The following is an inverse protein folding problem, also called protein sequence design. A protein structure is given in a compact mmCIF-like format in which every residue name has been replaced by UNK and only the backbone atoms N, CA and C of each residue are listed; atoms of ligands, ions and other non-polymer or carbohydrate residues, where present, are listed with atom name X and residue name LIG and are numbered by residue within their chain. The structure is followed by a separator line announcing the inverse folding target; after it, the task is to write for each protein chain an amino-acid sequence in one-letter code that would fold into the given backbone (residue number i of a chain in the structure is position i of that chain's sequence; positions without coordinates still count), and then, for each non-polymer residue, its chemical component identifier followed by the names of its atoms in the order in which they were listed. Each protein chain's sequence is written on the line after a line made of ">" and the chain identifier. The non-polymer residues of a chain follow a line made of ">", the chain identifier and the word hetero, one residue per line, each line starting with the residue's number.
data_IF_162656770704
#
_entry.id   IF_162656770704
#
_cell.length_a   1.000
_cell.length_b   1.000
_cell.length_c   1.000
_cell.angle_alpha   90.00
_cell.angle_beta   90.00
_cell.angle_gamma   90.00
#
_symmetry.space_group_name_H-M   'P 1'
#
loop_
_entity.id
_entity.type
_entity.pdbx_description
1 polymer ?
#
# COMPACT_ATOMS: atom_id res chain seq x y z
N UNK A 1 40.44 -4.66 39.93
CA UNK A 1 40.33 -5.67 40.65
C UNK A 1 39.09 -6.96 40.13
N UNK A 2 39.90 -8.07 40.24
CA UNK A 2 39.15 -9.10 39.49
C UNK A 2 37.96 -9.84 40.91
N UNK A 3 37.21 -10.80 40.36
CA UNK A 3 36.60 -12.08 40.81
C UNK A 3 35.05 -12.28 40.92
N UNK A 4 34.08 -12.95 41.02
CA UNK A 4 34.67 -14.23 40.46
C UNK A 4 32.90 -15.08 40.18
N UNK A 5 33.09 -15.54 39.08
CA UNK A 5 31.59 -16.52 39.10
C UNK A 5 31.54 -17.61 39.97
N UNK A 6 30.37 -18.67 40.39
CA UNK A 6 30.12 -19.42 41.23
C UNK A 6 29.88 -20.71 40.29
N UNK A 7 30.36 -22.12 40.75
CA UNK A 7 30.61 -23.00 39.74
C UNK A 7 29.27 -24.08 39.48
N UNK A 8 29.41 -24.99 38.66
CA UNK A 8 28.45 -26.20 38.11
C UNK A 8 28.66 -27.18 39.26
N UNK A 9 28.00 -28.20 39.54
CA UNK A 9 27.85 -29.17 39.74
C UNK A 9 28.16 -30.73 39.16
N UNK A 10 28.58 -31.70 39.72
CA UNK A 10 28.77 -32.48 38.61
C UNK A 10 27.74 -33.65 38.43
N UNK A 11 28.10 -34.79 36.95
CA UNK A 11 27.30 -35.95 36.62
C UNK A 11 27.65 -36.97 37.42
N UNK A 12 27.09 -38.44 37.58
CA UNK A 12 27.77 -39.49 38.04
C UNK A 12 27.31 -40.37 36.44
N UNK A 13 28.50 -40.95 36.00
CA UNK A 13 28.91 -42.04 35.76
C UNK A 13 27.86 -43.64 35.49
N UNK A 14 28.14 -44.26 34.31
CA UNK A 14 27.21 -44.94 33.48
C UNK A 14 27.43 -46.77 33.95
N UNK A 15 27.25 -47.52 32.97
CA UNK A 15 28.18 -48.57 33.18
C UNK A 15 28.31 -48.94 31.32
N UNK A 16 29.37 -49.58 30.74
CA UNK A 16 30.08 -49.89 29.36
C UNK A 16 29.26 -51.64 28.76
N UNK A 17 28.94 -51.62 27.92
CA UNK A 17 28.97 -52.81 26.76
C UNK A 17 29.75 -52.62 25.62
N UNK A 18 30.65 -53.08 25.17
CA UNK A 18 30.82 -53.37 23.73
C UNK A 18 31.52 -54.74 23.71
N UNK A 19 31.97 -55.31 22.67
CA UNK A 19 32.39 -55.32 21.58
C UNK A 19 32.41 -55.37 20.13
N UNK A 20 33.09 -54.51 19.31
CA UNK A 20 32.85 -55.09 17.45
C UNK A 20 33.48 -53.97 16.70
N UNK A 21 34.61 -54.70 16.40
CA UNK A 21 35.62 -53.96 15.87
C UNK A 21 35.27 -53.73 14.02
N UNK A 22 35.57 -52.74 13.49
CA UNK A 22 35.64 -52.64 11.79
C UNK A 22 35.88 -51.66 11.48
N UNK A 23 37.18 -51.30 11.11
CA UNK A 23 37.97 -49.94 10.58
C UNK A 23 37.28 -49.78 9.08
N UNK A 24 37.02 -48.11 8.99
CA UNK A 24 35.91 -47.20 8.24
C UNK A 24 36.95 -47.33 6.61
N UNK A 25 36.39 -47.41 5.62
CA UNK A 25 36.60 -46.88 4.42
C UNK A 25 36.41 -45.29 4.29
N UNK A 26 37.68 -45.00 3.45
CA UNK A 26 37.83 -43.45 3.22
C UNK A 26 37.10 -42.34 3.11
N UNK A 27 36.81 -41.19 3.80
CA UNK A 27 35.92 -40.00 3.43
C UNK A 27 36.31 -39.56 1.64
N UNK A 28 35.18 -39.11 0.54
CA UNK A 28 35.05 -38.45 -0.35
C UNK A 28 35.34 -37.31 0.03
N UNK A 29 36.32 -36.28 -0.65
CA UNK A 29 36.23 -35.06 -0.51
C UNK A 29 35.28 -34.08 -1.44
N UNK A 30 35.12 -32.87 -0.80
CA UNK A 30 33.54 -31.90 -1.07
C UNK A 30 33.56 -31.17 -2.85
N UNK A 31 32.67 -31.92 -3.34
CA UNK A 31 32.40 -31.10 -4.35
C UNK A 31 32.20 -29.74 -4.37
N UNK A 32 32.89 -28.50 -4.57
CA UNK A 32 32.12 -27.41 -4.92
C UNK A 32 31.74 -27.30 -5.75
N UNK A 33 30.28 -27.22 -5.65
CA UNK A 33 29.47 -26.39 -7.02
C UNK A 33 28.96 -25.07 -6.42
N UNK A 34 30.13 -24.02 -6.90
CA UNK A 34 29.78 -22.42 -7.12
C UNK A 34 28.79 -22.84 -8.06
N UNK A 35 27.72 -21.99 -8.15
CA UNK A 35 26.83 -22.08 -8.89
C UNK A 35 25.61 -20.66 -8.36
N UNK A 36 26.25 -19.50 -8.60
CA UNK A 36 25.44 -18.26 -8.92
C UNK A 36 24.27 -18.13 -8.14
N UNK A 37 24.56 -17.11 -7.15
CA UNK A 37 23.38 -15.74 -6.87
C UNK A 37 23.31 -14.96 -8.35
N UNK A 38 22.28 -14.59 -8.70
CA UNK A 38 22.12 -12.87 -10.14
C UNK A 38 21.33 -13.52 -10.84
N UNK A 39 19.98 -12.46 -10.76
CA UNK A 39 19.53 -12.40 -11.99
C UNK A 39 18.57 -11.20 -11.74
N UNK A 40 18.93 -10.26 -10.93
CA UNK A 40 18.47 -9.31 -10.61
C UNK A 40 19.06 -7.86 -12.04
N UNK A 41 18.34 -7.66 -13.04
CA UNK A 41 18.95 -7.21 -14.40
C UNK A 41 18.28 -6.79 -14.99
N UNK A 42 17.79 -5.09 -14.68
CA UNK A 42 16.93 -4.23 -16.25
C UNK A 42 17.23 -4.95 -17.32
N UNK A 43 17.14 -4.52 -18.34
CA UNK A 43 16.85 -4.27 -19.63
C UNK A 43 15.77 -3.15 -20.47
N UNK A 44 16.13 -2.10 -20.00
CA UNK A 44 15.58 -0.59 -21.29
C UNK A 44 16.55 -1.47 -21.59
N UNK A 45 16.48 -0.84 -23.13
CA UNK A 45 17.44 0.04 -23.87
C UNK A 45 16.84 -0.08 -25.67
N UNK A 46 16.49 0.60 -26.01
CA UNK A 46 16.38 0.33 -28.08
C UNK A 46 15.35 0.03 -28.40
N UNK A 47 14.44 0.67 -29.13
CA UNK A 47 14.21 0.83 -30.45
C UNK A 47 14.29 2.08 -31.12
N UNK A 48 15.39 2.06 -31.92
CA UNK A 48 15.70 3.94 -32.25
C UNK A 48 15.11 4.07 -34.37
N UNK A 49 14.27 4.81 -34.11
CA UNK A 49 14.53 5.58 -35.87
C UNK A 49 13.96 4.45 -37.24
N UNK A 50 13.13 5.19 -37.53
CA UNK A 50 12.70 5.16 -39.43
C UNK A 50 12.33 6.50 -39.83
N UNK A 51 13.70 7.54 -40.34
CA UNK A 51 13.19 8.10 -40.76
C UNK A 51 11.88 8.68 -41.70
N UNK A 52 13.29 10.58 -41.85
CA UNK A 52 12.70 12.01 -42.35
C UNK A 52 12.08 11.31 -43.75
N UNK A 53 11.19 11.97 -44.57
CA UNK A 53 11.53 13.18 -45.48
C UNK A 53 10.28 14.18 -45.44
N UNK A 54 10.24 15.85 -45.48
CA UNK A 54 11.29 16.74 -46.21
C UNK A 54 10.83 17.86 -47.07
N UNK A 55 11.67 18.92 -47.08
CA UNK A 55 11.53 20.29 -47.98
C UNK A 55 10.57 21.28 -47.09
N UNK A 56 11.29 22.05 -46.62
CA UNK A 56 11.39 23.71 -47.47
C UNK A 56 10.45 24.79 -46.74
N UNK A 57 10.83 25.91 -46.58
CA UNK A 57 12.05 27.02 -46.80
C UNK A 57 11.23 28.44 -45.91
N UNK A 58 12.37 28.94 -45.50
CA UNK A 58 12.93 30.15 -45.70
C UNK A 58 12.30 31.51 -44.85
N UNK A 59 13.05 32.28 -43.96
CA UNK A 59 12.72 33.08 -44.06
C UNK A 59 13.22 34.12 -42.79
N UNK A 60 14.49 34.36 -42.51
CA UNK A 60 14.86 35.55 -41.86
C UNK A 60 15.74 36.48 -42.32
N UNK A 61 15.07 38.16 -42.08
CA UNK A 61 16.28 39.11 -41.66
C UNK A 61 16.14 39.26 -40.01
N UNK A 62 16.76 39.69 -39.21
CA UNK A 62 17.74 41.01 -38.78
C UNK A 62 16.84 42.17 -38.08
N UNK A 63 17.54 43.14 -37.53
CA UNK A 63 18.78 43.09 -36.48
C UNK A 63 18.55 43.85 -35.87
N UNK A 64 19.62 44.10 -34.37
CA UNK A 64 20.51 45.42 -34.39
C UNK A 64 19.32 46.07 -32.75
N UNK A 65 20.23 47.05 -32.14
CA UNK A 65 20.40 47.85 -31.10
C UNK A 65 21.21 47.64 -29.76
N UNK A 66 22.43 48.15 -29.92
CA UNK A 66 23.27 48.87 -29.14
C UNK A 66 23.06 49.73 -27.68
N UNK A 67 23.78 49.17 -26.86
CA UNK A 67 24.79 50.06 -25.52
C UNK A 67 24.01 51.16 -25.21
N UNK A 68 24.28 51.61 -23.56
CA UNK A 68 23.75 52.67 -23.12
C UNK A 68 24.37 52.18 -21.57
N UNK A 69 26.18 52.79 -21.11
CA UNK A 69 26.35 53.16 -20.31
C UNK A 69 25.48 54.47 -19.10
N UNK A 70 25.76 54.39 -18.03
CA UNK A 70 26.24 54.73 -16.64
C UNK A 70 25.78 54.70 -15.58
N UNK A 71 26.42 54.22 -14.13
CA UNK A 71 26.36 54.55 -13.12
C UNK A 71 27.08 55.85 -12.53
N UNK A 72 27.53 56.93 -11.43
CA UNK A 72 26.50 56.19 -9.94
C UNK A 72 26.02 57.84 -9.55
N UNK A 73 25.46 57.35 -7.98
CA UNK A 73 25.36 58.47 -7.30
C UNK A 73 24.58 58.08 -5.95
N UNK A 74 25.88 57.95 -4.92
CA UNK A 74 25.21 57.24 -3.50
C UNK A 74 24.28 58.46 -2.74
N UNK A 75 22.86 57.80 -2.06
CA UNK A 75 22.40 58.64 -1.05
C UNK A 75 21.67 57.20 0.04
N UNK A 76 22.06 57.67 1.23
CA UNK A 76 22.14 56.76 1.92
C UNK A 76 20.76 56.91 3.06
N UNK A 77 19.70 55.96 3.13
CA UNK A 77 18.57 56.11 3.93
C UNK A 77 18.52 54.76 4.72
N UNK A 78 18.89 54.29 6.54
CA UNK A 78 18.00 54.15 7.19
C UNK A 78 17.43 52.59 6.71
N UNK A 79 18.07 51.58 7.77
CA UNK A 79 17.95 50.53 8.06
C UNK A 79 16.22 50.58 9.06
N UNK A 80 15.52 49.29 7.98
CA UNK A 80 14.25 48.99 8.44
C UNK A 80 14.77 47.44 8.67
N UNK A 81 14.82 47.06 9.82
CA UNK A 81 14.40 45.71 10.15
C UNK A 81 13.41 45.35 9.39
N UNK A 82 13.10 44.33 8.35
CA UNK A 82 12.49 43.60 8.03
C UNK A 82 12.09 42.32 8.95
N UNK A 83 11.15 42.19 10.00
CA UNK A 83 10.96 40.65 10.40
C UNK A 83 10.66 39.84 9.68
N UNK A 84 11.82 38.87 9.57
CA UNK A 84 11.37 37.51 8.66
C UNK A 84 10.91 36.21 9.63
N UNK A 85 9.71 36.68 9.56
CA UNK A 85 8.57 36.18 10.92
C UNK A 85 7.01 36.36 10.24
N UNK A 86 6.72 36.57 9.16
CA UNK A 86 5.32 36.64 8.36
C UNK A 86 5.65 35.11 7.42
N UNK A 87 5.45 34.09 7.76
CA UNK A 87 5.41 32.87 6.84
C UNK A 87 3.48 32.86 6.90
N UNK A 88 3.26 33.44 5.77
CA UNK A 88 1.72 33.59 5.58
C UNK A 88 1.10 32.45 5.85
N UNK A 89 0.51 32.19 7.10
CA UNK A 89 -0.77 31.25 7.27
C UNK A 89 -1.78 31.48 6.35
N UNK A 90 -1.86 30.41 5.59
CA UNK A 90 -2.57 30.54 4.36
C UNK A 90 -3.76 30.56 5.28
N UNK A 91 -4.59 31.38 5.48
CA UNK A 91 -5.97 31.38 6.13
C UNK A 91 -6.73 30.33 5.69
N UNK A 92 -7.14 28.90 5.95
CA UNK A 92 -7.39 28.09 5.37
C UNK A 92 -8.95 28.67 5.14
N UNK A 93 -9.70 28.85 4.50
CA UNK A 93 -11.45 29.35 4.10
C UNK A 93 -12.30 28.04 4.86
N UNK A 94 -12.73 28.72 5.39
CA UNK A 94 -14.15 28.00 6.01
C UNK A 94 -14.85 27.60 5.34
N UNK A 95 -15.20 25.86 5.14
CA UNK A 95 -16.45 25.20 4.72
C UNK A 95 -17.94 25.57 5.52
N UNK A 96 -18.77 25.81 5.25
CA UNK A 96 -20.26 26.07 5.70
C UNK A 96 -21.20 25.00 6.03
N UNK A 97 -20.56 23.79 5.50
CA UNK A 97 -21.08 22.25 5.80
C UNK A 97 -19.97 21.21 5.58
N UNK A 98 -20.13 20.36 5.66
CA UNK A 98 -19.20 18.71 5.33
C UNK A 98 -19.92 18.58 3.59
N UNK A 99 -20.09 19.19 2.98
CA UNK A 99 -20.12 18.63 1.26
C UNK A 99 -18.81 18.76 0.87
N UNK A 100 -18.54 17.48 0.43
CA UNK A 100 -17.42 17.10 0.00
C UNK A 100 -16.60 18.58 -0.88
N UNK A 101 -17.42 19.06 -1.80
CA UNK A 101 -16.57 20.35 -2.67
C UNK A 101 -16.60 21.28 -2.28
N UNK A 102 -17.28 21.65 -0.95
CA UNK A 102 -17.12 22.67 -0.01
C UNK A 102 -15.59 22.87 0.77
N UNK A 103 -15.21 21.34 0.79
CA UNK A 103 -14.39 20.74 1.80
C UNK A 103 -13.01 20.34 0.92
N UNK A 104 -13.35 20.22 0.11
CA UNK A 104 -12.35 20.26 -1.43
C UNK A 104 -12.07 22.13 -1.64
N UNK A 105 -13.04 22.86 -1.76
CA UNK A 105 -12.19 24.38 -2.06
C UNK A 105 -11.58 24.96 -0.61
N UNK A 106 -12.12 24.37 0.65
CA UNK A 106 -11.20 24.77 1.97
C UNK A 106 -9.49 24.22 1.85
N UNK A 107 -9.46 23.25 1.21
CA UNK A 107 -8.51 22.82 1.18
C UNK A 107 -7.28 23.10 0.15
N UNK A 108 -7.73 23.50 -0.51
CA UNK A 108 -7.56 23.45 -2.11
C UNK A 108 -8.14 24.67 -2.96
N UNK A 109 -8.18 25.68 -2.65
CA UNK A 109 -9.04 26.89 -3.27
C UNK A 109 -9.07 26.75 -5.16
N UNK A 110 -8.27 26.45 -5.69
CA UNK A 110 -8.17 26.15 -6.91
C UNK A 110 -8.92 24.83 -7.47
N UNK A 111 -9.34 23.89 -6.44
CA UNK A 111 -10.15 23.22 -6.94
C UNK A 111 -11.14 23.19 -7.17
N UNK A 112 -12.05 22.26 -8.34
CA UNK A 112 -13.28 22.39 -8.73
C UNK A 112 -13.32 21.24 -9.65
N UNK A 113 -14.85 21.17 -9.58
CA UNK A 113 -15.47 19.77 -10.16
C UNK A 113 -15.91 20.19 -11.29
N UNK A 114 -15.66 19.23 -11.89
CA UNK A 114 -15.75 19.57 -13.91
C UNK A 114 -15.09 18.48 -14.18
N UNK A 115 -14.83 18.47 -15.92
CA UNK A 115 -14.17 17.16 -17.03
C UNK A 115 -13.30 18.60 -17.31
N UNK A 116 -12.84 19.83 -16.97
CA UNK A 116 -11.59 20.32 -17.68
C UNK A 116 -10.26 19.86 -16.78
N UNK A 117 -9.59 19.20 -17.88
CA UNK A 117 -8.17 18.48 -17.50
C UNK A 117 -7.46 18.82 -16.10
N UNK A 118 -7.21 20.08 -15.75
CA UNK A 118 -6.55 20.86 -14.93
C UNK A 118 -7.42 21.21 -13.85
N UNK A 119 -8.77 21.05 -13.49
CA UNK A 119 -9.77 21.64 -12.35
C UNK A 119 -9.60 21.13 -11.56
N UNK A 120 -8.65 19.46 -11.39
CA UNK A 120 -8.90 18.86 -10.36
C UNK A 120 -7.30 18.56 -9.79
N UNK A 121 -6.56 19.30 -10.16
CA UNK A 121 -5.00 19.11 -10.15
C UNK A 121 -4.30 20.05 -9.09
N UNK A 122 -3.75 19.77 -7.98
CA UNK A 122 -2.99 20.18 -7.20
C UNK A 122 -1.86 19.79 -6.52
N UNK A 123 -1.07 20.43 -6.47
CA UNK A 123 0.13 20.74 -5.46
C UNK A 123 0.16 20.34 -4.11
N UNK A 124 0.92 18.76 -3.67
CA UNK A 124 0.80 18.32 -2.55
C UNK A 124 2.24 17.92 -2.21
N UNK A 125 2.28 17.61 -0.93
CA UNK A 125 3.51 17.25 -0.51
C UNK A 125 3.51 16.00 -0.11
N UNK A 126 4.12 14.66 -1.07
CA UNK A 126 4.19 13.55 -1.08
C UNK A 126 5.34 13.14 -0.26
N UNK A 127 5.43 11.59 0.32
CA UNK A 127 6.65 10.75 0.57
C UNK A 127 7.20 10.20 -0.40
N UNK A 128 8.10 10.51 -0.53
CA UNK A 128 9.22 9.92 -2.11
C UNK A 128 9.42 8.44 -2.28
N UNK A 129 8.94 7.99 -3.32
CA UNK A 129 9.24 6.72 -3.39
C UNK A 129 10.57 6.46 -4.09
N UNK A 130 10.90 5.49 -3.89
CA UNK A 130 12.36 4.50 -4.80
C UNK A 130 11.91 4.26 -5.72
N UNK A 131 12.73 3.81 -7.15
CA UNK A 131 12.83 2.76 -8.15
C UNK A 131 11.67 1.63 -7.67
N UNK A 132 12.18 1.17 -6.56
CA UNK A 132 11.04 -0.41 -6.69
C UNK A 132 9.68 0.30 -5.37
N UNK A 133 9.24 1.48 -5.85
CA UNK A 133 7.99 2.22 -5.55
C UNK A 133 7.83 2.15 -4.04
N UNK A 134 8.97 2.14 -3.22
CA UNK A 134 9.20 2.13 -1.80
C UNK A 134 9.31 3.19 -0.76
N UNK A 135 8.69 3.70 -0.08
CA UNK A 135 8.83 5.20 0.93
C UNK A 135 10.21 5.42 1.21
N UNK A 136 11.17 6.48 0.72
CA UNK A 136 12.08 7.05 0.77
C UNK A 136 11.99 7.34 1.98
N UNK A 137 13.10 6.77 3.23
CA UNK A 137 13.17 7.61 4.40
C UNK A 137 14.31 8.02 4.82
N UNK A 138 14.56 9.33 5.54
CA UNK A 138 15.59 10.06 6.07
C UNK A 138 15.47 10.33 7.44
N UNK A 139 16.49 9.81 8.34
CA UNK A 139 16.45 10.27 9.80
C UNK A 139 14.85 9.95 10.47
N UNK A 140 14.77 8.30 9.70
CA UNK A 140 13.39 7.86 10.43
C UNK A 140 12.05 8.25 10.44
N UNK A 141 12.03 9.95 9.13
CA UNK A 141 11.27 10.55 9.09
C UNK A 141 11.12 10.11 7.30
N UNK A 142 9.71 10.17 6.46
CA UNK A 142 9.46 10.11 4.89
C UNK A 142 10.53 11.33 4.83
N UNK A 143 11.33 11.17 3.80
CA UNK A 143 11.17 12.43 2.96
C UNK A 143 10.11 12.93 2.04
N UNK A 144 10.04 13.85 2.00
CA UNK A 144 8.56 14.69 0.88
C UNK A 144 8.83 15.43 -0.50
N UNK A 145 8.40 15.47 -1.47
CA UNK A 145 8.38 16.15 -2.41
C UNK A 145 7.19 16.50 -3.34
N UNK A 146 7.71 17.95 -3.45
CA UNK A 146 5.98 18.62 -4.23
C UNK A 146 5.93 18.15 -5.52
N UNK A 147 4.76 17.09 -5.33
CA UNK A 147 4.13 16.63 -6.54
C UNK A 147 2.63 17.26 -6.95
N UNK A 148 2.66 16.90 -8.89
CA UNK A 148 0.93 17.48 -8.81
C UNK A 148 0.44 16.30 -8.89
N UNK A 149 -0.64 16.59 -8.42
CA UNK A 149 -2.02 15.11 -8.45
C UNK A 149 -2.92 15.66 -8.70
N UNK A 150 -3.87 14.53 -9.57
CA UNK A 150 -5.51 14.90 -9.62
C UNK A 150 -5.79 14.19 -8.52
N UNK A 151 -6.85 15.59 -7.64
CA UNK A 151 -7.50 14.89 -6.54
C UNK A 151 -8.89 14.83 -6.68
N UNK A 152 -9.52 13.46 -6.12
CA UNK A 152 -11.02 13.40 -5.69
C UNK A 152 -11.37 12.87 -4.31
N UNK A 153 -12.41 14.05 -3.86
CA UNK A 153 -13.03 13.41 -2.04
C UNK A 153 -13.61 11.79 -2.30
N UNK A 154 -13.32 11.31 -1.73
CA UNK A 154 -13.06 9.82 -1.25
C UNK A 154 -14.47 9.96 -0.58
N UNK A 155 -14.29 9.95 0.80
CA UNK A 155 -15.12 9.81 2.01
C UNK A 155 -15.25 11.00 2.83
N UNK A 156 -16.88 11.45 3.61
CA UNK A 156 -16.52 12.53 4.85
C UNK A 156 -17.15 12.10 5.73
N UNK A 157 -15.94 11.76 6.94
CA UNK A 157 -16.44 11.13 8.17
C UNK A 157 -16.68 12.06 9.44
N UNK A 158 -18.59 12.36 9.63
CA UNK A 158 -18.51 13.06 11.25
C UNK A 158 -18.02 12.33 11.85
N UNK A 159 -16.79 12.80 12.82
CA UNK A 159 -16.21 12.11 13.80
C UNK A 159 -16.75 12.40 15.29
N UNK A 160 -17.46 13.28 15.03
CA UNK A 160 -18.12 14.31 16.41
C UNK A 160 -19.09 15.53 16.07
N UNK A 161 -19.84 15.88 16.84
CA UNK A 161 -20.52 16.89 16.84
C UNK A 161 -19.31 18.78 16.25
N UNK A 162 -18.08 17.92 16.39
CA UNK A 162 -17.12 19.52 16.44
C UNK A 162 -15.84 18.77 15.51
N UNK A 163 -15.82 17.65 15.07
CA UNK A 163 -14.64 16.90 13.94
C UNK A 163 -15.27 16.37 13.03
N UNK A 164 -14.36 16.26 12.06
CA UNK A 164 -14.78 15.84 10.48
C UNK A 164 -13.01 15.65 10.02
N UNK A 165 -13.64 14.33 9.27
CA UNK A 165 -12.11 14.33 8.25
C UNK A 165 -12.72 13.90 6.91
N UNK A 166 -12.01 14.46 5.81
CA UNK A 166 -12.83 14.07 4.32
C UNK A 166 -11.28 13.54 3.98
N UNK A 167 -11.39 12.20 3.24
CA UNK A 167 -10.49 11.08 3.00
C UNK A 167 -10.65 11.33 1.34
N UNK A 168 -9.00 11.50 0.78
CA UNK A 168 -9.33 11.55 -1.13
C UNK A 168 -8.17 10.80 -1.66
N UNK A 169 -8.76 10.16 -2.77
CA UNK A 169 -7.89 10.02 -3.46
C UNK A 169 -7.09 10.21 -4.72
N UNK A 170 -5.74 10.70 -4.66
CA UNK A 170 -4.82 11.50 -5.29
C UNK A 170 -3.85 10.61 -6.31
N UNK A 171 -3.88 10.88 -7.73
CA UNK A 171 -3.38 10.36 -9.12
C UNK A 171 -2.31 11.14 -9.35
N UNK A 172 -0.77 10.67 -9.31
CA UNK A 172 0.49 11.60 -10.15
C UNK A 172 -0.24 11.55 -11.58
N UNK A 173 -0.16 13.35 -11.77
CA UNK A 173 -0.09 13.51 -13.10
C UNK A 173 1.37 13.94 -13.68
N UNK A 174 1.70 13.78 -15.20
CA UNK A 174 2.63 14.61 -16.01
C UNK A 174 2.31 15.73 -15.97
N UNK A 175 3.53 16.55 -16.60
CA UNK A 175 3.77 17.62 -17.28
C UNK A 175 2.53 18.22 -18.22
N UNK A 176 1.98 17.25 -18.44
CA UNK A 176 0.82 17.68 -19.39
C UNK A 176 -0.57 17.55 -19.07
N UNK A 177 -1.00 17.06 -17.72
CA UNK A 177 -1.93 16.75 -16.98
C UNK A 177 -2.46 15.44 -17.14
N UNK A 178 -1.39 14.52 -17.91
CA UNK A 178 -1.99 12.94 -17.85
C UNK A 178 -1.92 12.56 -16.50
N UNK A 179 -3.14 11.83 -15.84
CA UNK A 179 -3.05 10.64 -14.83
C UNK A 179 -1.63 9.57 -15.13
N UNK A 180 -1.10 9.41 -14.22
CA UNK A 180 -0.45 8.24 -14.24
C UNK A 180 -1.22 6.42 -13.60
N UNK A 181 -2.39 6.74 -14.87
CA UNK A 181 -3.07 4.82 -14.73
C UNK A 181 -2.07 3.77 -15.48
N UNK A 182 -0.85 3.92 -14.93
CA UNK A 182 0.25 2.77 -15.65
C UNK A 182 -0.49 1.41 -14.95
N UNK A 183 -0.45 0.68 -15.12
CA UNK A 183 -0.54 -1.01 -14.03
C UNK A 183 -0.20 -1.10 -12.63
N UNK A 184 1.04 -0.60 -12.40
CA UNK A 184 1.59 -0.62 -11.44
C UNK A 184 2.10 0.36 -10.69
N UNK A 185 0.89 1.83 -11.20
CA UNK A 185 0.86 2.69 -10.56
C UNK A 185 -0.28 2.78 -9.29
N UNK A 186 -0.11 3.05 -8.21
CA UNK A 186 -1.42 3.13 -7.90
C UNK A 186 -1.73 4.67 -7.17
N UNK A 187 -2.80 4.62 -6.08
CA UNK A 187 -3.21 6.54 -5.85
C UNK A 187 -3.06 6.50 -4.37
N UNK A 188 -2.45 7.34 -3.98
CA UNK A 188 -2.19 7.87 -2.66
C UNK A 188 -3.11 8.30 -1.96
N UNK A 189 -3.76 8.07 -0.73
CA UNK A 189 -4.78 8.34 0.28
C UNK A 189 -4.43 9.73 0.86
N UNK A 190 -5.41 10.78 0.52
CA UNK A 190 -5.21 11.76 1.48
C UNK A 190 -6.35 12.24 2.68
N UNK A 191 -5.46 12.13 4.16
CA UNK A 191 -6.70 12.69 4.74
C UNK A 191 -6.49 14.25 5.12
N UNK A 192 -8.02 15.09 5.70
CA UNK A 192 -8.00 16.35 5.88
C UNK A 192 -8.92 16.27 7.09
N UNK A 193 -8.26 16.88 8.13
CA UNK A 193 -8.97 16.78 9.68
C UNK A 193 -9.66 18.35 9.28
N UNK A 194 -11.05 18.43 10.14
CA UNK A 194 -11.52 19.66 9.99
C UNK A 194 -12.05 19.87 11.25
N UNK A 195 -12.22 21.08 12.15
CA UNK A 195 -12.77 21.41 13.52
C UNK A 195 -14.01 22.45 13.12
N UNK A 196 -15.18 22.32 13.70
CA UNK A 196 -16.21 23.41 13.68
C UNK A 196 -16.11 24.15 14.46
N UNK A 197 -16.00 25.30 14.07
CA UNK A 197 -16.02 26.72 15.13
C UNK A 197 -17.26 27.81 14.27
N UNK A 198 -16.84 28.92 15.17
CA UNK A 198 -17.80 30.11 14.37
C UNK A 198 -18.60 30.36 13.03
N UNK A 199 -17.43 30.22 12.57
CA UNK A 199 -17.60 30.60 11.04
C UNK A 199 -17.48 29.19 9.71
N UNK A 200 -17.49 28.05 10.37
CA UNK A 200 -17.99 26.52 9.77
C UNK A 200 -17.38 25.53 10.21
N UNK A 201 -16.36 25.34 8.92
CA UNK A 201 -15.81 23.74 9.51
C UNK A 201 -14.11 24.04 8.73
N UNK A 202 -13.15 24.38 9.55
CA UNK A 202 -11.73 25.15 9.14
C UNK A 202 -10.63 23.75 9.59
N UNK A 203 -9.94 23.89 8.61
CA UNK A 203 -9.02 22.94 8.43
C UNK A 203 -8.18 22.99 9.53
N UNK A 204 -8.03 21.72 10.41
CA UNK A 204 -7.08 21.71 11.93
C UNK A 204 -5.80 21.03 11.43
N UNK A 205 -5.60 19.91 10.13
CA UNK A 205 -4.73 19.18 9.98
C UNK A 205 -4.73 18.78 8.40
N UNK A 206 -3.36 18.67 7.80
CA UNK A 206 -3.38 17.98 6.55
C UNK A 206 -2.80 16.42 6.75
N UNK A 207 -2.76 15.95 5.92
CA UNK A 207 -1.78 15.03 5.65
C UNK A 207 -1.93 14.47 4.64
N UNK A 208 -1.30 14.77 3.55
CA UNK A 208 -1.34 13.97 1.70
C UNK A 208 -1.24 12.86 1.28
N UNK A 209 -0.15 12.41 1.87
CA UNK A 209 0.28 11.04 1.72
C UNK A 209 0.26 10.39 2.77
N UNK A 210 -1.11 9.33 3.22
CA UNK A 210 -1.01 8.70 4.41
C UNK A 210 -0.78 7.33 4.15
N UNK A 211 -1.05 6.88 2.57
CA UNK A 211 -0.57 5.63 1.92
C UNK A 211 -0.43 5.91 0.37
N UNK A 212 -0.23 4.57 0.13
CA UNK A 212 0.07 4.33 -1.92
C UNK A 212 -0.33 3.14 -2.19
N UNK A 213 -1.58 3.43 -2.35
CA UNK A 213 -2.22 2.11 -2.57
C UNK A 213 -2.55 1.56 -3.94
N UNK A 214 -3.20 0.20 -4.39
CA UNK A 214 -4.17 -0.26 -5.70
C UNK A 214 -2.88 -0.17 -6.44
N UNK A 215 -3.55 -0.21 -7.98
CA UNK A 215 -2.87 -0.55 -8.99
C UNK A 215 -3.79 0.48 -10.22
N UNK A 216 -3.25 0.54 -11.39
CA UNK A 216 -3.96 1.62 -12.28
C UNK A 216 -4.58 2.48 -12.06
N UNK A 217 -4.10 3.50 -10.99
CA UNK A 217 -4.57 5.11 -11.29
C UNK A 217 -5.68 4.85 -9.93
N UNK A 218 -5.80 3.74 -9.33
CA UNK A 218 -6.87 4.02 -8.22
C UNK A 218 -6.76 3.57 -6.90
N UNK A 219 -7.31 3.35 -5.67
CA UNK A 219 -6.97 3.08 -4.55
C UNK A 219 -8.27 1.72 -4.15
N UNK A 220 -9.25 1.77 -5.36
CA UNK A 220 -9.59 0.82 -5.30
C UNK A 220 -11.44 1.24 -4.39
N UNK A 221 -11.88 0.17 -3.69
CA UNK A 221 -12.89 0.29 -2.77
C UNK A 221 -12.37 1.11 -1.37
N UNK A 222 -13.68 2.02 -1.22
CA UNK A 222 -13.75 2.38 0.35
C UNK A 222 -14.90 2.25 1.22
N UNK A 223 -14.75 1.63 2.28
CA UNK A 223 -15.73 1.36 3.12
C UNK A 223 -15.61 1.98 4.04
N UNK A 224 -16.34 2.21 5.19
CA UNK A 224 -16.12 2.90 6.47
C UNK A 224 -17.21 2.52 7.91
N UNK A 225 -16.85 2.40 8.75
CA UNK A 225 -16.91 1.53 10.43
C UNK A 225 -16.44 1.82 11.44
N UNK A 226 -17.87 2.11 12.07
CA UNK A 226 -17.34 2.57 13.91
C UNK A 226 -16.88 1.27 14.35
N UNK A 227 -15.64 1.37 15.00
CA UNK A 227 -14.35 0.45 15.13
C UNK A 227 -14.18 0.40 16.64
N UNK A 228 -15.09 1.88 17.57
CA UNK A 228 -14.94 1.60 19.24
C UNK A 228 -15.45 3.07 19.09
N UNK A 229 -15.31 3.41 20.57
CA UNK A 229 -15.67 4.85 20.96
C UNK A 229 -15.11 6.26 19.93
N UNK A 230 -15.88 7.03 19.39
CA UNK A 230 -15.31 8.38 18.83
C UNK A 230 -13.96 7.60 17.67
N UNK A 231 -13.99 6.42 17.18
CA UNK A 231 -13.49 5.95 16.72
C UNK A 231 -13.53 5.30 15.10
N UNK A 232 -13.65 5.45 13.87
CA UNK A 232 -13.53 5.23 12.91
C UNK A 232 -12.77 4.05 11.84
N UNK A 233 -12.83 3.01 11.51
CA UNK A 233 -12.22 2.17 10.35
C UNK A 233 -12.33 2.56 9.32
N UNK A 234 -11.11 2.77 8.31
CA UNK A 234 -11.41 3.09 7.09
C UNK A 234 -10.46 1.86 6.46
N UNK A 235 -11.45 0.92 5.67
CA UNK A 235 -11.30 -0.12 4.72
C UNK A 235 -10.88 -0.03 3.13
N UNK A 236 -9.58 0.22 2.61
CA UNK A 236 -9.55 0.50 1.24
C UNK A 236 -9.09 -1.00 1.04
N UNK A 237 -10.02 -1.82 -0.43
CA UNK A 237 -9.30 -2.83 -1.07
C UNK A 237 -9.16 -2.16 -2.47
N UNK A 238 -7.81 -2.81 -2.76
CA UNK A 238 -7.92 -2.75 -4.32
C UNK A 238 -6.94 -4.11 -4.75
N UNK A 239 -7.14 -4.22 -6.06
CA UNK A 239 -6.87 -5.48 -6.35
C UNK A 239 -6.08 -5.51 -8.11
N UNK A 240 -5.85 -6.21 -8.33
CA UNK A 240 -5.26 -6.59 -10.28
C UNK A 240 -4.66 -8.11 -10.59
N UNK A 241 -5.00 -8.15 -11.74
CA UNK A 241 -4.73 -9.29 -12.35
C UNK A 241 -3.02 -8.89 -13.23
N UNK A 242 -2.02 -9.84 -12.86
CA UNK A 242 -1.02 -9.99 -13.36
C UNK A 242 -0.81 -11.65 -13.85
N UNK A 243 -0.39 -11.59 -15.59
CA UNK A 243 -0.30 -13.07 -16.05
C UNK A 243 -1.37 -14.43 -15.35
N UNK A 244 -2.55 -13.60 -15.46
CA UNK A 244 -3.89 -14.64 -15.35
C UNK A 244 -3.49 -14.71 -13.70
N UNK A 245 -2.99 -14.40 -12.83
CA UNK A 245 -2.85 -14.49 -11.38
C UNK A 245 -3.77 -13.17 -11.00
N UNK A 246 -4.60 -13.19 -10.21
CA UNK A 246 -5.66 -11.77 -9.51
C UNK A 246 -5.43 -12.07 -8.21
N UNK A 247 -5.44 -10.89 -7.53
CA UNK A 247 -5.51 -10.61 -6.30
C UNK A 247 -6.18 -9.50 -5.62
N UNK A 248 -6.70 -9.27 -4.43
CA UNK A 248 -7.25 -8.60 -3.76
C UNK A 248 -6.79 -8.36 -2.83
N UNK A 249 -6.29 -7.23 -2.00
CA UNK A 249 -5.79 -6.76 -0.84
C UNK A 249 -6.64 -5.79 -0.22
N UNK A 250 -6.64 -6.12 1.23
CA UNK A 250 -7.55 -4.98 2.36
C UNK A 250 -6.13 -4.09 3.01
N UNK A 251 -6.23 -2.86 2.71
CA UNK A 251 -5.82 -2.30 4.24
C UNK A 251 -6.90 -1.39 4.74
N UNK A 252 -6.35 -1.20 6.18
CA UNK A 252 -7.25 -0.53 7.61
C UNK A 252 -6.66 0.36 7.86
N UNK A 253 -6.95 1.60 8.37
CA UNK A 253 -7.07 2.37 8.64
C UNK A 253 -7.69 3.37 9.97
N UNK A 254 -7.28 3.37 11.21
CA UNK A 254 -7.79 4.06 12.28
C UNK A 254 -8.07 6.05 12.38
N UNK A 255 -9.40 6.03 12.71
CA UNK A 255 -9.45 7.50 12.28
C UNK A 255 -10.06 7.81 13.46
N UNK A 256 -9.08 8.98 14.29
CA UNK A 256 -9.76 9.74 15.49
C UNK A 256 -9.72 11.22 14.72
N UNK A 257 -10.16 12.34 15.64
CA UNK A 257 -10.12 13.61 15.84
C UNK A 257 -8.35 13.88 15.40
N UNK A 258 -8.23 14.60 14.46
CA UNK A 258 -6.85 15.07 14.33
C UNK A 258 -6.01 13.95 13.98
N UNK A 259 -6.25 12.83 13.64
CA UNK A 259 -5.36 11.43 13.68
C UNK A 259 -5.71 10.37 12.81
N UNK A 260 -4.71 9.86 11.84
CA UNK A 260 -5.27 8.70 11.23
C UNK A 260 -3.81 7.31 11.45
N UNK A 261 -3.92 6.96 11.18
CA UNK A 261 -3.14 5.52 11.72
C UNK A 261 -3.31 4.10 10.74
N UNK A 262 -2.19 3.53 10.64
CA UNK A 262 -2.45 2.11 9.49
C UNK A 262 -2.48 1.14 10.74
N UNK A 263 -3.59 0.48 10.70
CA UNK A 263 -4.22 -0.49 11.47
C UNK A 263 -3.57 -2.14 10.95
N UNK A 264 -3.72 -2.00 9.46
CA UNK A 264 -3.13 -3.14 8.96
C UNK A 264 -2.61 -2.88 7.32
N UNK A 265 -2.26 -3.54 6.80
CA UNK A 265 -1.32 -2.92 5.16
C UNK A 265 -1.44 -4.42 4.53
N UNK A 266 -2.33 -4.31 3.36
CA UNK A 266 -1.86 -5.39 2.30
C UNK A 266 -2.08 -6.92 2.82
N UNK A 267 -3.37 -6.87 3.48
CA UNK A 267 -4.40 -8.50 3.94
C UNK A 267 -4.65 -8.51 2.27
N UNK A 268 -4.35 -10.09 2.02
CA UNK A 268 -4.65 -11.16 0.96
C UNK A 268 -6.42 -11.06 1.38
N UNK A 269 -7.57 -10.66 0.77
CA UNK A 269 -9.07 -10.70 0.65
C UNK A 269 -9.16 -11.53 -0.24
N UNK A 270 -8.73 -11.48 -1.47
CA UNK A 270 -9.09 -12.62 -2.47
C UNK A 270 -7.78 -13.07 -3.63
N UNK A 271 -8.02 -14.30 -4.57
CA UNK A 271 -6.99 -14.73 -4.71
C UNK A 271 -7.25 -15.69 -5.82
N UNK A 272 -7.12 -15.66 -7.19
CA UNK A 272 -7.36 -16.64 -8.19
C UNK A 272 -5.99 -17.05 -8.85
N UNK A 273 -6.12 -18.12 -10.39
CA UNK A 273 -5.28 -17.62 -11.23
C UNK A 273 -6.03 -18.57 -12.16
N UNK A 274 -7.07 -18.46 -12.40
CA UNK A 274 -7.66 -19.41 -13.45
C UNK A 274 -7.30 -18.45 -14.74
N UNK A 275 -7.09 -17.63 -15.00
CA UNK A 275 -6.48 -17.37 -16.09
C UNK A 275 -4.67 -17.56 -16.72
N UNK A 276 -4.60 -18.21 -15.24
CA UNK A 276 -2.92 -18.71 -16.04
C UNK A 276 -2.61 -19.90 -16.12
N UNK A 277 -3.44 -20.81 -16.52
CA UNK A 277 -3.77 -21.80 -16.62
C UNK A 277 -5.27 -22.32 -17.30
N UNK A 278 -4.89 -22.70 -18.78
CA UNK A 278 -6.74 -23.32 -19.09
C UNK A 278 -7.10 -24.04 -18.47
N UNK A 279 -6.85 -24.50 -17.71
CA UNK A 279 -7.31 -26.39 -16.63
C UNK A 279 -8.04 -25.92 -15.35
N UNK A 280 -7.49 -24.68 -15.00
CA UNK A 280 -7.58 -24.43 -13.65
C UNK A 280 -9.38 -24.56 -13.11
N UNK A 281 -9.77 -23.63 -13.94
CA UNK A 281 -11.48 -23.90 -13.72
C UNK A 281 -11.65 -25.42 -13.78
N UNK A 282 -11.84 -26.05 -15.10
CA UNK A 282 -12.17 -27.53 -15.07
C UNK A 282 -11.50 -28.09 -13.70
N UNK A 283 -10.10 -28.22 -13.44
CA UNK A 283 -9.86 -28.69 -12.72
C UNK A 283 -10.72 -28.71 -11.15
N UNK A 284 -10.76 -27.32 -10.31
CA UNK A 284 -11.17 -26.93 -9.28
C UNK A 284 -13.18 -27.78 -9.08
N UNK A 285 -13.76 -27.56 -10.57
CA UNK A 285 -15.65 -27.98 -10.96
C UNK A 285 -15.12 -29.63 -10.60
N UNK A 286 -14.03 -30.15 -11.21
CA UNK A 286 -14.26 -31.97 -11.29
C UNK A 286 -13.93 -32.44 -10.45
N UNK A 287 -13.14 -31.96 -9.21
CA UNK A 287 -13.03 -32.26 -7.80
C UNK A 287 -13.92 -31.43 -6.97
N UNK A 288 -14.73 -30.52 -7.02
CA UNK A 288 -16.23 -30.22 -6.41
C UNK A 288 -16.91 -31.22 -6.45
N UNK A 289 -17.05 -31.60 -7.67
CA UNK A 289 -18.26 -32.90 -8.37
C UNK A 289 -17.91 -34.50 -7.50
N UNK A 290 -16.77 -34.70 -7.65
CA UNK A 290 -16.09 -35.83 -7.51
C UNK A 290 -16.04 -36.26 -5.69
N UNK A 291 -15.78 -35.02 -5.01
CA UNK A 291 -16.23 -35.46 -3.23
C UNK A 291 -17.26 -35.07 -2.68
N UNK A 292 -18.09 -34.73 -4.04
CA UNK A 292 -19.75 -34.80 -2.55
C UNK A 292 -19.72 -33.59 -1.59
N UNK A 293 -20.51 -32.92 -0.98
CA UNK A 293 -20.44 -32.25 0.15
C UNK A 293 -20.02 -32.96 1.27
N UNK A 294 -18.82 -32.80 0.99
CA UNK A 294 -17.82 -33.23 2.07
C UNK A 294 -17.77 -31.98 3.37
N UNK A 295 -18.21 -32.47 4.64
CA UNK A 295 -18.24 -32.02 5.85
C UNK A 295 -16.73 -30.83 6.12
N UNK A 296 -17.11 -29.63 6.79
CA UNK A 296 -16.31 -28.90 7.35
C UNK A 296 -15.18 -29.25 8.44
N UNK A 297 -14.68 -30.52 8.33
CA UNK A 297 -13.78 -30.56 9.28
C UNK A 297 -12.89 -31.61 8.29
N UNK A 298 -12.93 -32.37 7.59
CA UNK A 298 -11.97 -33.25 7.10
C UNK A 298 -11.05 -32.58 5.92
N UNK A 299 -9.79 -32.02 6.85
CA UNK A 299 -8.87 -32.26 6.19
C UNK A 299 -7.48 -31.28 7.26
N UNK A 300 -6.94 -32.56 8.26
CA UNK A 300 -5.91 -31.29 9.17
C UNK A 300 -4.44 -31.81 8.46
N UNK A 301 -4.27 -30.59 8.13
CA UNK A 301 -2.50 -31.08 8.16
C UNK A 301 -1.50 -30.99 6.62
N UNK A 302 -1.18 -31.14 5.85
CA UNK A 302 0.32 -30.95 5.79
C UNK A 302 1.10 -29.48 6.06
N UNK A 303 1.75 -29.35 7.27
CA UNK A 303 2.67 -28.37 6.96
C UNK A 303 4.09 -29.06 6.29
N UNK A 304 3.93 -28.52 5.15
CA UNK A 304 4.85 -28.68 4.24
C UNK A 304 4.75 -27.29 3.47
N UNK A 305 6.03 -26.48 3.65
CA UNK A 305 6.57 -25.34 2.44
C UNK A 305 6.72 -25.91 1.48
N UNK A 306 5.69 -26.33 0.71
CA UNK A 306 5.86 -27.17 -0.14
C UNK A 306 5.44 -27.11 -1.40
N UNK A 307 5.28 -26.46 -2.35
CA UNK A 307 5.03 -25.99 -3.88
C UNK A 307 3.53 -25.33 -3.37
N UNK A 308 3.21 -23.63 -4.49
CA UNK A 308 2.08 -23.37 -4.74
C UNK A 308 1.11 -24.17 -4.87
N UNK A 309 -0.29 -23.65 -4.85
CA UNK A 309 -1.18 -24.63 -5.14
C UNK A 309 -1.22 -24.42 -7.01
N UNK A 310 -1.77 -25.81 -7.41
CA UNK A 310 -1.47 -25.54 -8.77
C UNK A 310 -2.99 -24.70 -9.18
N UNK A 311 -4.05 -24.68 -8.77
CA UNK A 311 -4.78 -23.63 -9.42
C UNK A 311 -5.67 -23.26 -7.91
N UNK A 312 -6.43 -22.02 -7.96
CA UNK A 312 -7.15 -21.63 -6.54
C UNK A 312 -8.22 -20.97 -6.79
N UNK A 313 -9.03 -20.78 -6.58
CA UNK A 313 -10.28 -19.63 -6.98
C UNK A 313 -10.64 -19.15 -5.06
N UNK A 314 -10.01 -18.58 -4.47
CA UNK A 314 -10.76 -17.94 -2.99
C UNK A 314 -11.22 -16.61 -3.30
N UNK A 315 -12.41 -16.06 -2.57
CA UNK A 315 -13.02 -14.79 -2.52
C UNK A 315 -13.32 -14.81 -0.79
N UNK A 316 -12.82 -13.64 -0.59
CA UNK A 316 -12.82 -13.43 1.14
C UNK A 316 -14.03 -11.67 0.98
N UNK A 317 -14.96 -12.02 1.97
CA UNK A 317 -15.90 -10.83 2.47
C UNK A 317 -15.47 -10.43 4.11
N UNK A 318 -14.92 -9.21 3.85
CA UNK A 318 -14.39 -8.27 5.10
C UNK A 318 -15.26 -7.51 5.70
N UNK A 319 -15.40 -7.49 7.30
CA UNK A 319 -15.98 -7.05 7.91
C UNK A 319 -15.47 -6.57 9.36
N UNK A 320 -15.69 -5.33 9.84
CA UNK A 320 -15.07 -4.41 10.98
C UNK A 320 -16.25 -4.33 12.08
N UNK A 321 -16.04 -4.60 13.13
CA UNK A 321 -17.23 -4.67 14.23
C UNK A 321 -16.19 -3.94 15.35
N UNK A 322 -16.82 -3.03 15.90
CA UNK A 322 -16.52 -3.02 17.60
C UNK A 322 -16.68 -4.75 18.20
N UNK A 323 -15.86 -4.56 19.29
CA UNK A 323 -15.97 -5.79 20.13
C UNK A 323 -16.33 -5.63 21.72
N UNK A 324 -16.78 -6.64 22.13
CA UNK A 324 -17.66 -6.50 23.42
C UNK A 324 -16.82 -6.17 24.22
N UNK A 325 -15.36 -5.70 24.54
CA UNK A 325 -14.28 -5.54 25.12
C UNK A 325 -14.33 -4.08 24.68
N UNK A 326 -14.64 -3.70 23.99
CA UNK A 326 -14.37 -2.09 23.55
C UNK A 326 -13.19 -2.12 22.25
N UNK A 327 -12.61 -2.81 22.25
CA UNK A 327 -11.56 -3.29 20.82
C UNK A 327 -11.97 -3.44 19.92
N UNK A 328 -11.41 -3.49 18.58
CA UNK A 328 -12.23 -3.78 17.17
C UNK A 328 -11.23 -5.19 16.71
N UNK A 329 -12.60 -5.59 16.43
CA UNK A 329 -12.70 -7.50 15.54
C UNK A 329 -12.79 -6.78 13.89
N UNK A 330 -11.90 -7.63 12.92
CA UNK A 330 -11.95 -7.73 11.75
C UNK A 330 -11.93 -8.77 11.31
N UNK A 331 -13.27 -9.47 10.44
CA UNK A 331 -13.54 -11.17 10.28
C UNK A 331 -13.50 -10.88 8.21
N UNK A 332 -12.44 -11.61 8.49
CA UNK A 332 -12.72 -12.10 6.53
C UNK A 332 -13.06 -13.81 6.34
N UNK A 333 -14.36 -13.60 5.81
CA UNK A 333 -14.95 -15.00 5.95
C UNK A 333 -14.34 -15.25 4.47
N UNK A 334 -13.67 -16.69 4.03
CA UNK A 334 -13.09 -17.31 3.01
C UNK A 334 -14.31 -18.34 2.65
N UNK A 335 -14.60 -18.15 1.56
CA UNK A 335 -15.58 -19.28 0.44
C UNK A 335 -14.44 -19.35 -0.50
N UNK A 336 -14.42 -20.52 -1.11
CA UNK A 336 -13.72 -20.88 -2.66
C UNK A 336 -13.17 -22.58 -2.73
N UNK A 337 -11.43 -22.86 -3.40
CA UNK A 337 -11.36 -24.06 -3.81
C UNK A 337 -9.85 -23.63 -3.59
N UNK A 338 -8.82 -24.82 -3.29
CA UNK A 338 -7.65 -24.92 -3.98
C UNK A 338 -7.56 -26.16 -4.11
N UNK A 339 -6.47 -26.66 -5.39
CA UNK A 339 -6.31 -27.83 -5.56
C UNK A 339 -4.60 -27.80 -4.44
N UNK A 340 -4.29 -28.98 -3.89
CA UNK A 340 -3.04 -29.79 -3.44
C UNK A 340 -2.65 -30.95 -4.10
N UNK A 341 -1.58 -30.83 -4.12
CA UNK A 341 -0.45 -31.95 -4.73
C UNK A 341 -0.10 -32.02 -6.09
N UNK A 342 0.99 -32.44 -6.32
CA UNK A 342 1.48 -32.74 -7.54
C UNK A 342 0.99 -34.01 -8.35
N UNK A 343 0.30 -33.66 -9.69
CA UNK A 343 0.12 -35.18 -10.34
C UNK A 343 -1.30 -35.09 -11.15
N UNK A 344 -1.94 -36.21 -11.75
CA UNK A 344 -2.68 -36.88 -12.35
C UNK A 344 -4.31 -36.21 -11.50
N UNK A 345 -4.61 -36.57 -10.40
CA UNK A 345 -5.21 -36.36 -9.45
C UNK A 345 -5.29 -35.72 -8.43
N UNK A 346 -5.07 -34.03 -8.46
CA UNK A 346 -5.23 -33.19 -7.51
C UNK A 346 -6.41 -33.21 -6.29
N UNK A 347 -5.71 -33.15 -5.49
CA UNK A 347 -6.55 -33.32 -4.11
C UNK A 347 -7.40 -31.74 -3.88
N UNK A 348 -8.50 -31.67 -4.17
CA UNK A 348 -9.44 -29.90 -4.12
C UNK A 348 -9.66 -30.30 -2.54
N UNK A 349 -9.58 -29.39 -1.88
CA UNK A 349 -9.68 -28.43 -0.96
C UNK A 349 -10.80 -27.27 -1.03
N UNK A 350 -12.33 -27.72 -0.43
CA UNK A 350 -12.85 -26.35 -0.14
C UNK A 350 -12.63 -25.44 0.78
N UNK A 351 -12.79 -24.43 0.53
CA UNK A 351 -12.56 -23.27 1.73
C UNK A 351 -13.95 -22.91 2.35
N UNK A 352 -14.13 -22.43 3.46
CA UNK A 352 -15.23 -22.25 3.86
C UNK A 352 -14.77 -22.21 5.24
N UNK A 353 -14.33 -20.65 5.63
CA UNK A 353 -13.30 -20.64 6.97
C UNK A 353 -13.27 -19.23 7.25
N UNK A 354 -13.44 -18.70 8.22
CA UNK A 354 -13.41 -17.78 8.51
C UNK A 354 -11.82 -17.25 9.23
N UNK A 355 -10.92 -16.00 8.95
CA UNK A 355 -10.15 -15.50 10.00
C UNK A 355 -10.57 -14.25 10.75
N UNK A 356 -10.30 -14.28 11.72
CA UNK A 356 -10.47 -13.16 12.80
C UNK A 356 -9.41 -12.55 13.28
N UNK A 357 -9.31 -11.02 13.59
CA UNK A 357 -8.16 -9.92 13.77
C UNK A 357 -8.67 -9.19 14.69
N UNK A 358 -7.61 -9.30 15.80
CA UNK A 358 -8.36 -8.40 16.88
C UNK A 358 -7.20 -7.18 17.07
N UNK A 359 -7.81 -5.67 16.61
CA UNK A 359 -6.88 -4.95 17.07
C UNK A 359 -6.45 -4.91 18.27
N UNK A 360 -4.82 -5.27 18.81
CA UNK A 360 -3.79 -4.87 20.02
C UNK A 360 -2.43 -4.16 18.87
N UNK A 361 -2.21 -3.07 20.22
CA UNK A 361 -1.18 -2.38 19.71
C UNK A 361 -1.40 -1.28 19.01
N UNK A 362 -2.61 -1.29 19.07
CA UNK A 362 -2.85 -0.28 16.97
C UNK A 362 -2.62 -0.81 15.70
N UNK A 363 -2.66 -2.29 16.11
CA UNK A 363 -2.57 -3.14 14.79
C UNK A 363 -3.70 -4.50 14.78
N UNK A 364 -4.38 -4.71 13.58
CA UNK A 364 -4.75 -5.94 13.58
C UNK A 364 -3.87 -7.04 13.48
N UNK A 365 -4.27 -7.99 14.77
CA UNK A 365 -3.29 -9.26 14.55
C UNK A 365 -4.30 -10.50 14.51
N UNK A 366 -4.11 -11.36 14.14
CA UNK A 366 -4.80 -12.83 13.77
C UNK A 366 -4.88 -13.59 14.92
N UNK A 367 -5.92 -13.45 15.41
CA UNK A 367 -6.45 -13.87 16.59
C UNK A 367 -7.17 -15.79 16.48
N UNK A 368 -7.54 -16.01 15.69
CA UNK A 368 -8.32 -16.83 14.93
C UNK A 368 -8.14 -17.32 13.78
N UNK A 369 -8.22 -18.80 13.39
CA UNK A 369 -8.50 -19.52 12.21
C UNK A 369 -6.84 -19.12 11.51
N UNK A 370 -7.15 -18.88 9.77
CA UNK A 370 -5.61 -18.65 8.91
C UNK A 370 -5.98 -18.01 7.86
N UNK A 371 -5.54 -17.13 7.05
CA UNK A 371 -6.05 -16.54 5.77
C UNK A 371 -5.62 -17.45 4.62
N UNK A 372 -6.40 -17.84 3.70
CA UNK A 372 -6.43 -18.97 2.93
C UNK A 372 -5.81 -18.56 1.70
N UNK A 373 -5.40 -17.83 1.29
CA UNK A 373 -5.14 -16.60 -0.21
C UNK A 373 -3.86 -17.10 -0.33
N UNK A 374 -3.27 -18.11 -1.02
CA UNK A 374 -2.14 -17.73 -1.20
C UNK A 374 -0.76 -16.80 -1.74
N UNK A 375 -0.05 -16.86 -1.52
CA UNK A 375 1.22 -15.66 -1.86
C UNK A 375 1.46 -15.95 -3.28
N UNK A 376 1.35 -14.37 -4.27
CA UNK A 376 2.20 -14.45 -5.54
C UNK A 376 2.62 -13.28 -5.73
#
# INVERSE_FOLDING_TARGET
>A
MNAACPPCPPSPLGPAFAPGAASPPACPQPVRRLASLALLGAMSVLLSACERQGAHDAGTPAASGAAGMSAPALAAARVATADPGAAAASSSAAAAGLGRADLMRAVFPRWHEGNDPGARDVEVELPERDDAGRIRRADGAAKTIAARVEIAPREVIRLDDTHAVMLTEGVSVDDGGVRDDSYASGAWLGAYFFRRDAAGWVLERRVDGVDYLGVAGTLGETSVARIGAGEFGLVVTGGGCWQGFCGTWASVYGIRPGRIATYASTIPTDGNNLGASGDCDAALKAAEAAHGAASETDLIATADAGSPPSCFDINGKLSLAAAADGTSEMRIHFDGAQTSGPGDEPAVRLIHQTAVYRLRDGKYMLASGRNPVPAF
#
